data_IF_186741031525
#
_entry.id   IF_186741031525
#
_cell.length_a   1.000
_cell.length_b   1.000
_cell.length_c   1.000
_cell.angle_alpha   90.00
_cell.angle_beta   90.00
_cell.angle_gamma   90.00
#
_symmetry.space_group_name_H-M   'P 1'
#
loop_
_entity.id
_entity.type
_entity.pdbx_description
1 polymer ?
#
# COMPACT_ATOMS: atom_id res chain seq x y z
N UNK A 1 -32.70 -26.10 -69.73
CA UNK A 1 -31.96 -27.09 -70.32
C UNK A 1 -30.27 -27.28 -69.74
N UNK A 2 -30.33 -28.16 -70.16
CA UNK A 2 -28.56 -28.95 -69.54
C UNK A 2 -28.00 -28.69 -67.65
N UNK A 3 -29.15 -29.93 -67.49
CA UNK A 3 -28.20 -31.53 -67.49
C UNK A 3 -26.57 -31.08 -67.29
N UNK A 4 -26.19 -32.05 -66.70
CA UNK A 4 -25.23 -33.30 -66.32
C UNK A 4 -24.53 -33.30 -65.07
N UNK A 5 -24.11 -34.49 -64.90
CA UNK A 5 -23.43 -35.76 -64.05
C UNK A 5 -22.80 -35.52 -63.37
N UNK A 6 -22.62 -35.88 -62.07
CA UNK A 6 -21.98 -37.45 -61.12
C UNK A 6 -20.95 -37.95 -61.50
N UNK A 7 -19.84 -37.84 -60.71
CA UNK A 7 -18.88 -38.85 -60.70
C UNK A 7 -18.80 -38.58 -58.92
N UNK A 8 -19.03 -40.40 -58.84
CA UNK A 8 -18.84 -40.76 -57.50
C UNK A 8 -17.45 -41.48 -57.48
N UNK A 9 -16.50 -41.09 -56.72
CA UNK A 9 -15.36 -41.90 -56.69
C UNK A 9 -15.30 -42.59 -54.82
N UNK A 10 -15.87 -43.49 -55.38
CA UNK A 10 -15.75 -44.32 -54.04
C UNK A 10 -13.93 -45.15 -53.94
N UNK A 11 -13.29 -44.28 -52.90
CA UNK A 11 -12.08 -45.34 -52.67
C UNK A 11 -12.14 -45.68 -51.24
N UNK A 12 -12.10 -46.35 -50.83
CA UNK A 12 -11.93 -47.46 -49.36
C UNK A 12 -10.75 -48.01 -48.76
N UNK A 13 -10.60 -47.43 -47.31
CA UNK A 13 -9.25 -48.10 -46.46
C UNK A 13 -8.07 -48.28 -46.34
N UNK A 14 -7.69 -47.81 -45.52
CA UNK A 14 -6.89 -48.56 -44.48
C UNK A 14 -6.94 -48.53 -43.20
N UNK A 15 -6.74 -49.19 -42.18
CA UNK A 15 -7.07 -48.85 -40.96
C UNK A 15 -5.82 -49.18 -40.28
N UNK A 16 -5.13 -48.83 -39.61
CA UNK A 16 -4.07 -48.72 -38.41
C UNK A 16 -3.79 -47.78 -37.69
N UNK A 17 -4.08 -48.64 -36.04
CA UNK A 17 -3.52 -47.46 -35.12
C UNK A 17 -4.23 -47.00 -34.21
N UNK A 18 -4.15 -47.95 -33.08
CA UNK A 18 -4.90 -48.03 -31.75
C UNK A 18 -3.58 -46.57 -31.09
N UNK A 19 -3.92 -45.56 -30.60
CA UNK A 19 -3.07 -44.86 -29.42
C UNK A 19 -4.06 -44.24 -28.53
N UNK A 20 -5.04 -44.88 -27.92
CA UNK A 20 -5.94 -44.20 -26.51
C UNK A 20 -4.81 -43.14 -26.26
N UNK A 21 -4.74 -42.14 -26.51
CA UNK A 21 -4.48 -41.14 -25.64
C UNK A 21 -5.26 -40.27 -24.32
N UNK A 22 -5.27 -41.06 -23.50
CA UNK A 22 -6.27 -40.27 -22.63
C UNK A 22 -6.23 -38.65 -22.34
N UNK A 23 -6.80 -37.78 -22.97
CA UNK A 23 -6.55 -36.64 -22.79
C UNK A 23 -7.11 -35.95 -21.21
N UNK A 24 -6.92 -36.66 -20.10
CA UNK A 24 -6.78 -35.75 -18.64
C UNK A 24 -7.15 -34.57 -18.61
N UNK A 25 -8.53 -34.12 -18.81
CA UNK A 25 -8.76 -32.87 -18.65
C UNK A 25 -8.40 -32.67 -17.14
N UNK A 26 -7.66 -31.85 -16.75
CA UNK A 26 -7.34 -31.64 -15.49
C UNK A 26 -8.19 -30.27 -15.20
N UNK A 27 -9.51 -30.15 -14.82
CA UNK A 27 -10.52 -29.42 -14.21
C UNK A 27 -9.22 -28.61 -12.70
N UNK A 28 -9.19 -27.67 -13.61
CA UNK A 28 -8.53 -26.81 -12.71
C UNK A 28 -9.47 -26.20 -11.60
N UNK A 29 -9.73 -27.26 -10.59
CA UNK A 29 -10.34 -26.44 -9.34
C UNK A 29 -9.98 -24.96 -9.05
N UNK A 30 -10.44 -23.59 -9.48
CA UNK A 30 -10.39 -22.43 -9.12
C UNK A 30 -10.69 -22.39 -7.78
N UNK A 31 -9.84 -23.17 -6.98
CA UNK A 31 -10.17 -22.82 -5.51
C UNK A 31 -9.39 -21.42 -5.33
N UNK A 32 -10.42 -20.25 -5.29
CA UNK A 32 -10.36 -18.95 -4.92
C UNK A 32 -9.96 -18.73 -3.40
N UNK A 33 -8.26 -19.11 -2.86
CA UNK A 33 -8.25 -18.65 -1.90
C UNK A 33 -7.93 -17.48 -1.89
N UNK A 34 -8.99 -16.98 -1.11
CA UNK A 34 -9.03 -15.78 -0.54
C UNK A 34 -8.71 -15.58 0.64
N UNK A 35 -6.85 -15.64 0.51
CA UNK A 35 -6.08 -15.37 1.03
C UNK A 35 -6.78 -13.79 1.91
N UNK A 36 -7.32 -13.78 3.09
CA UNK A 36 -7.48 -12.47 3.29
C UNK A 36 -5.87 -12.30 4.54
N UNK A 37 -5.02 -11.35 3.56
CA UNK A 37 -3.55 -11.33 4.11
C UNK A 37 -4.24 -10.52 5.25
N UNK A 38 -3.66 -10.63 6.48
CA UNK A 38 -4.22 -10.01 8.01
C UNK A 38 -3.94 -8.46 8.02
N UNK A 39 -4.68 -7.34 8.39
CA UNK A 39 -4.36 -6.31 7.79
C UNK A 39 -3.15 -5.82 8.42
N UNK A 40 -2.29 -5.12 8.06
CA UNK A 40 -1.00 -4.59 8.49
C UNK A 40 -1.14 -3.73 9.94
N UNK A 41 -0.35 -4.04 10.76
CA UNK A 41 -0.69 -3.45 12.27
C UNK A 41 1.16 -2.53 12.57
N UNK A 42 1.28 -1.26 12.25
CA UNK A 42 2.47 -0.59 12.96
C UNK A 42 3.21 -1.68 14.30
N UNK A 43 4.08 -1.72 14.42
CA UNK A 43 5.17 -2.05 15.83
C UNK A 43 5.29 -0.62 16.88
N UNK A 44 4.93 -1.25 18.06
CA UNK A 44 4.96 -0.39 18.97
C UNK A 44 6.26 0.80 19.05
N UNK A 45 6.33 1.69 19.10
CA UNK A 45 7.02 2.90 18.67
C UNK A 45 8.37 2.63 20.22
N UNK A 46 9.27 2.43 19.61
CA UNK A 46 10.49 2.32 20.74
C UNK A 46 11.31 3.97 20.90
N UNK A 47 10.97 4.70 20.37
CA UNK A 47 11.48 6.16 20.21
C UNK A 47 10.89 6.66 21.18
N UNK A 48 12.00 7.70 21.82
CA UNK A 48 11.23 8.67 23.03
C UNK A 48 11.66 9.83 22.35
N UNK A 49 10.48 10.98 22.68
CA UNK A 49 10.66 12.64 22.63
C UNK A 49 10.54 13.45 23.80
N UNK A 50 11.59 14.67 23.98
CA UNK A 50 11.25 15.19 25.10
C UNK A 50 10.12 15.86 25.25
N UNK A 51 9.66 15.59 24.16
CA UNK A 51 8.13 16.87 24.22
C UNK A 51 6.69 15.60 24.10
N UNK A 52 6.08 15.48 24.74
CA UNK A 52 4.98 14.37 25.11
C UNK A 52 4.07 15.02 23.87
N UNK A 53 3.72 16.29 23.28
CA UNK A 53 2.88 16.73 22.29
C UNK A 53 3.19 16.21 20.99
N UNK A 54 4.92 16.02 20.69
CA UNK A 54 5.56 15.39 19.62
C UNK A 54 5.19 13.72 19.61
N UNK A 55 5.45 13.33 20.73
CA UNK A 55 5.21 11.77 20.68
C UNK A 55 3.65 11.56 19.94
N UNK A 56 2.29 12.23 20.63
CA UNK A 56 1.53 12.36 20.49
C UNK A 56 1.21 12.33 18.95
N UNK A 57 1.51 13.50 18.11
CA UNK A 57 1.22 13.75 16.64
C UNK A 57 2.34 12.92 15.85
N UNK A 58 3.40 12.55 16.39
CA UNK A 58 3.83 11.09 15.88
C UNK A 58 3.40 9.66 15.73
N UNK A 59 2.62 9.18 16.92
CA UNK A 59 1.57 8.42 17.18
C UNK A 59 -0.13 8.51 16.00
N UNK A 60 -0.53 9.64 15.86
CA UNK A 60 -1.43 9.84 15.20
C UNK A 60 -0.73 9.55 13.95
N UNK A 61 0.36 9.86 13.05
CA UNK A 61 0.82 10.26 11.96
C UNK A 61 0.76 7.90 11.56
N UNK A 62 1.46 7.68 12.44
CA UNK A 62 1.59 5.97 12.63
C UNK A 62 0.75 5.42 12.49
N UNK A 63 -0.81 5.92 13.06
CA UNK A 63 -2.37 5.40 12.59
C UNK A 63 -2.61 6.07 11.48
N UNK A 64 -2.23 7.29 10.43
CA UNK A 64 -2.77 7.67 9.23
C UNK A 64 -1.54 6.88 8.54
N UNK A 65 -0.37 6.79 8.85
CA UNK A 65 0.32 5.53 7.84
C UNK A 65 -0.12 4.24 7.56
N UNK A 66 -0.68 3.59 8.69
CA UNK A 66 -1.27 2.31 8.95
C UNK A 66 -2.40 2.50 7.91
N UNK A 67 -3.21 3.48 7.76
CA UNK A 67 -4.41 3.00 7.17
C UNK A 67 -4.12 2.85 6.06
N UNK A 68 -3.41 4.01 5.33
CA UNK A 68 -2.84 3.91 3.63
C UNK A 68 -2.08 2.91 3.55
N UNK A 69 -1.25 2.11 4.07
CA UNK A 69 -0.92 0.83 4.17
C UNK A 69 -1.92 -0.01 3.62
N UNK A 70 -3.14 -0.54 4.85
CA UNK A 70 -4.24 -1.22 4.37
C UNK A 70 -4.93 -0.67 3.39
N UNK A 71 -4.92 0.72 2.71
CA UNK A 71 -5.89 0.82 2.02
C UNK A 71 -7.40 1.23 2.34
N UNK A 72 -7.17 1.74 3.38
CA UNK A 72 -8.37 2.24 4.09
C UNK A 72 -8.68 3.74 3.93
N UNK A 73 -9.44 4.15 3.13
CA UNK A 73 -9.37 5.43 2.60
C UNK A 73 -10.61 5.80 4.01
N UNK A 74 -11.32 5.46 4.62
CA UNK A 74 -12.24 5.68 5.50
C UNK A 74 -11.56 5.84 7.18
N UNK A 75 -10.60 4.66 7.31
CA UNK A 75 -9.21 4.57 8.24
C UNK A 75 -8.79 6.17 8.46
N UNK A 76 -8.00 6.23 7.28
CA UNK A 76 -7.18 7.21 7.20
C UNK A 76 -8.00 8.57 7.00
N UNK A 77 -8.89 9.44 6.71
CA UNK A 77 -9.70 9.80 7.32
C UNK A 77 -9.96 10.34 8.63
N UNK A 78 -10.36 9.13 9.14
CA UNK A 78 -10.49 9.38 10.51
C UNK A 78 -9.14 9.78 11.16
N UNK A 79 -8.15 8.91 10.98
CA UNK A 79 -6.96 9.10 11.85
C UNK A 79 -6.25 10.76 11.54
N UNK A 80 -6.40 11.02 10.36
CA UNK A 80 -6.31 12.40 9.98
C UNK A 80 -7.24 13.52 10.84
N UNK A 81 -8.66 13.06 11.44
CA UNK A 81 -9.36 13.92 12.01
C UNK A 81 -9.31 14.04 13.40
N UNK A 82 -8.13 12.82 14.37
CA UNK A 82 -8.06 12.35 14.95
C UNK A 82 -7.00 13.27 15.51
N UNK A 83 -6.38 13.17 14.49
CA UNK A 83 -5.06 13.89 14.53
C UNK A 83 -4.89 16.14 14.97
N UNK A 84 -5.54 16.13 13.80
CA UNK A 84 -6.19 17.44 14.15
C UNK A 84 -7.18 17.60 15.00
N UNK A 85 -7.40 17.46 15.50
CA UNK A 85 -8.07 17.79 16.94
C UNK A 85 -6.78 17.31 18.16
N UNK A 86 -5.86 16.47 18.22
CA UNK A 86 -4.86 16.50 18.93
C UNK A 86 -3.81 17.56 18.74
N UNK A 87 -3.64 18.32 17.76
CA UNK A 87 -3.01 19.62 17.18
C UNK A 87 -3.68 20.36 18.02
N UNK A 88 -5.05 20.47 17.33
CA UNK A 88 -5.90 21.96 17.94
C UNK A 88 -5.61 22.22 19.13
N UNK A 89 -5.74 20.80 19.95
CA UNK A 89 -5.30 21.10 21.62
C UNK A 89 -3.74 21.33 22.43
N UNK A 90 -2.82 21.24 21.86
CA UNK A 90 -1.57 21.02 21.55
C UNK A 90 -1.15 22.55 21.64
N UNK A 91 0.31 23.07 22.00
CA UNK A 91 1.05 24.23 21.97
C UNK A 91 1.87 23.99 20.79
N UNK A 92 1.75 23.07 19.55
CA UNK A 92 2.58 23.01 18.74
C UNK A 92 2.21 24.18 17.45
N UNK A 93 2.66 24.83 16.63
CA UNK A 93 1.99 25.30 15.67
C UNK A 93 3.06 24.71 14.75
N UNK A 94 2.24 23.88 13.63
CA UNK A 94 2.61 23.03 12.83
C UNK A 94 2.24 23.46 11.18
N UNK A 95 3.12 23.65 10.50
CA UNK A 95 3.04 23.95 8.90
C UNK A 95 2.45 22.77 8.06
N UNK A 96 2.12 21.98 8.23
CA UNK A 96 1.80 20.92 7.74
C UNK A 96 0.03 20.69 7.95
N UNK A 97 -0.34 20.94 8.86
CA UNK A 97 -1.58 21.12 9.10
C UNK A 97 -2.81 20.84 7.93
N UNK A 98 -2.86 21.97 6.85
CA UNK A 98 -3.31 21.90 6.01
C UNK A 98 -2.88 20.70 5.09
N UNK A 99 -2.19 19.78 5.12
CA UNK A 99 -2.38 18.57 4.52
C UNK A 99 -2.89 17.59 5.16
N UNK A 100 -2.96 17.67 6.22
CA UNK A 100 -3.75 16.86 7.28
C UNK A 100 -5.46 17.17 7.10
N UNK A 101 -5.70 18.29 7.21
CA UNK A 101 -7.27 18.27 6.08
C UNK A 101 -7.40 18.03 5.13
N UNK A 102 -6.81 18.08 4.52
CA UNK A 102 -6.99 17.41 3.01
C UNK A 102 -7.11 16.28 3.26
N UNK A 103 -6.35 15.45 4.09
CA UNK A 103 -6.44 14.03 3.83
C UNK A 103 -7.95 13.39 4.66
N UNK A 104 -8.66 14.71 6.01
CA UNK A 104 -9.85 14.48 6.88
C UNK A 104 -10.84 14.81 5.97
N UNK A 105 -10.60 15.66 4.69
CA UNK A 105 -11.58 15.64 3.71
C UNK A 105 -12.17 14.68 2.65
N UNK A 106 -11.26 14.50 2.49
CA UNK A 106 -11.14 12.94 1.11
C UNK A 106 -11.37 11.76 1.16
N UNK A 107 -12.08 11.19 0.66
CA UNK A 107 -12.87 10.03 0.68
C UNK A 107 -11.55 9.11 -0.36
N UNK A 108 -10.90 9.67 -1.49
CA UNK A 108 -10.06 9.26 -2.09
C UNK A 108 -8.93 8.45 -2.02
N UNK A 109 -8.47 7.33 -1.63
CA UNK A 109 -7.06 6.97 -0.64
C UNK A 109 -5.53 7.29 -2.09
N UNK A 110 -5.49 7.36 -2.93
CA UNK A 110 -4.89 8.07 -3.55
C UNK A 110 -4.43 9.60 -3.78
N UNK A 111 -5.51 10.55 -3.44
CA UNK A 111 -5.62 11.52 -3.49
C UNK A 111 -5.05 12.11 -1.87
N UNK A 112 -5.51 11.04 -0.78
CA UNK A 112 -5.02 10.95 0.30
C UNK A 112 -3.26 10.49 0.73
N UNK A 113 -3.09 9.87 -0.33
CA UNK A 113 -1.53 9.89 -0.49
C UNK A 113 -0.63 11.15 -0.82
N UNK A 114 -1.36 11.61 -1.71
CA UNK A 114 -0.89 13.10 -2.28
C UNK A 114 -0.12 13.48 -1.24
N UNK A 115 -1.39 13.71 -0.08
CA UNK A 115 -1.12 15.17 0.99
C UNK A 115 -0.10 14.24 1.71
N UNK A 116 -0.37 13.20 2.12
CA UNK A 116 0.69 12.53 3.14
C UNK A 116 2.00 12.39 3.26
N UNK A 117 2.62 12.77 1.56
CA UNK A 117 3.97 13.69 2.05
C UNK A 117 4.23 14.79 2.68
N UNK A 118 2.81 15.17 2.14
CA UNK A 118 3.62 16.77 3.09
C UNK A 118 3.48 16.77 4.78
N UNK A 119 2.57 15.56 4.92
CA UNK A 119 3.02 15.92 6.55
C UNK A 119 3.94 14.75 6.71
N UNK A 120 4.72 13.99 6.28
CA UNK A 120 5.81 13.47 6.19
C UNK A 120 6.80 14.09 6.49
N UNK A 121 7.19 14.92 5.41
CA UNK A 121 8.09 16.13 5.91
C UNK A 121 8.19 16.82 7.01
N UNK A 122 6.87 17.40 7.26
CA UNK A 122 6.40 18.03 8.39
C UNK A 122 6.80 17.24 9.77
N UNK A 123 6.17 15.68 9.78
CA UNK A 123 6.70 14.72 10.64
C UNK A 123 8.36 14.75 10.86
N UNK A 124 8.83 14.30 10.07
CA UNK A 124 10.13 14.04 9.84
C UNK A 124 11.15 15.50 10.40
N UNK A 125 10.86 16.88 10.01
CA UNK A 125 11.50 17.47 11.08
C UNK A 125 11.41 17.69 12.33
N UNK A 126 10.23 17.56 12.90
CA UNK A 126 9.77 17.38 14.43
C UNK A 126 10.30 16.74 14.99
N UNK A 127 9.90 15.38 14.64
CA UNK A 127 10.91 13.76 15.36
C UNK A 127 12.11 14.13 15.59
N UNK A 128 12.67 14.58 13.94
CA UNK A 128 14.36 14.58 14.49
C UNK A 128 14.54 15.78 15.13
N UNK A 129 14.37 17.08 15.43
CA UNK A 129 14.45 17.93 16.35
C UNK A 129 13.89 17.41 17.89
N UNK A 130 13.00 16.57 18.12
CA UNK A 130 12.77 16.06 19.71
C UNK A 130 13.13 14.74 20.01
N UNK A 131 13.40 13.88 19.47
CA UNK A 131 14.14 12.05 19.42
C UNK A 131 14.93 12.50 20.49
N UNK A 132 15.12 11.51 21.38
CA UNK A 132 16.25 11.76 22.36
C UNK A 132 16.74 9.97 23.03
N UNK A 133 15.78 8.77 22.42
CA UNK A 133 16.28 7.56 22.31
C UNK A 133 15.43 6.73 21.97
N UNK A 134 15.86 5.27 21.39
CA UNK A 134 15.15 4.52 19.96
C UNK A 134 15.43 5.25 19.01
N UNK A 135 14.97 4.44 18.18
CA UNK A 135 15.19 4.61 16.50
C UNK A 135 13.77 4.37 15.77
N UNK A 136 13.57 5.36 14.58
CA UNK A 136 12.85 5.54 13.33
C UNK A 136 13.84 5.56 12.24
N UNK A 137 12.47 4.50 11.70
CA UNK A 137 13.58 4.78 10.15
C UNK A 137 12.75 5.62 8.82
N UNK A 138 13.47 5.95 8.57
CA UNK A 138 13.28 6.90 7.49
C UNK A 138 13.04 6.25 6.01
N UNK A 139 12.00 5.66 5.38
CA UNK A 139 12.20 4.69 4.55
C UNK A 139 10.99 5.52 3.19
N UNK A 140 12.00 4.74 2.00
CA UNK A 140 11.72 5.60 0.53
C UNK A 140 11.12 4.44 -0.63
N UNK A 141 10.41 4.99 -1.51
CA UNK A 141 10.28 4.17 -2.31
C UNK A 141 9.92 4.71 -3.72
N UNK A 142 11.08 4.46 -4.78
CA UNK A 142 11.11 5.28 -6.19
C UNK A 142 10.37 5.27 -7.02
N UNK A 143 9.24 4.62 -6.81
CA UNK A 143 7.95 3.87 -7.59
C UNK A 143 6.90 5.39 -7.52
N UNK A 144 6.64 5.85 -6.24
CA UNK A 144 5.61 6.46 -6.15
C UNK A 144 5.85 7.74 -6.66
N UNK A 145 4.16 8.26 -7.31
CA UNK A 145 4.40 9.49 -8.06
C UNK A 145 4.90 9.51 -9.07
N UNK A 146 4.77 8.24 -10.10
CA UNK A 146 5.72 8.15 -11.77
C UNK A 146 7.03 8.51 -11.18
N UNK A 147 7.31 7.92 -10.60
CA UNK A 147 8.90 7.59 -10.34
C UNK A 147 9.52 9.13 -9.91
N UNK A 148 8.60 10.10 -9.26
CA UNK A 148 9.40 11.06 -8.42
C UNK A 148 9.37 10.42 -7.25
N UNK A 149 9.29 9.36 -6.29
CA UNK A 149 9.49 9.01 -5.53
C UNK A 149 8.80 9.55 -4.22
N UNK A 150 8.82 9.05 -3.05
CA UNK A 150 8.06 9.46 -1.74
C UNK A 150 8.63 9.31 -0.87
N UNK A 151 8.41 9.62 0.52
CA UNK A 151 8.84 8.91 2.14
C UNK A 151 8.00 9.12 2.67
N UNK A 152 8.34 8.12 3.89
CA UNK A 152 7.43 7.95 4.97
C UNK A 152 8.46 7.72 6.28
N UNK A 153 7.72 7.79 7.76
CA UNK A 153 8.57 7.50 8.46
C UNK A 153 8.33 6.18 9.05
N UNK A 154 8.68 4.95 9.61
CA UNK A 154 8.44 3.80 10.56
C UNK A 154 8.96 3.45 11.77
N UNK A 155 8.13 2.77 12.81
CA UNK A 155 8.83 2.38 13.81
C UNK A 155 9.36 1.14 13.82
N UNK A 156 9.25 0.60 12.09
CA UNK A 156 9.66 -1.26 11.69
C UNK A 156 10.76 -0.66 10.91
N UNK A 157 11.78 -1.89 10.35
CA UNK A 157 12.82 -1.64 9.47
C UNK A 157 12.67 -2.35 8.21
N UNK A 158 11.34 -3.12 8.33
CA UNK A 158 10.88 -3.82 7.53
C UNK A 158 9.60 -2.99 7.06
N UNK A 159 9.89 -2.88 5.46
CA UNK A 159 8.81 -1.82 4.30
C UNK A 159 7.70 -2.39 4.72
N UNK A 160 7.10 -1.42 4.65
CA UNK A 160 5.48 -1.49 4.52
C UNK A 160 4.95 -0.05 3.50
N UNK A 161 4.43 -0.36 2.32
CA UNK A 161 4.43 0.92 1.69
C UNK A 161 3.11 1.43 1.97
N UNK A 162 3.17 2.60 2.57
CA UNK A 162 1.64 3.66 2.65
C UNK A 162 0.77 4.22 0.97
N UNK A 163 1.89 4.34 -0.01
CA UNK A 163 1.30 5.11 -1.47
C UNK A 163 1.26 3.79 -2.02
N UNK A 164 1.25 2.43 -1.44
CA UNK A 164 0.96 1.87 -3.07
C UNK A 164 -0.13 0.36 -2.50
N UNK A 165 0.29 0.35 -1.02
CA UNK A 165 -0.43 -0.57 0.15
C UNK A 165 -0.20 -2.09 -0.24
N UNK A 166 -1.44 -3.09 -0.69
CA UNK A 166 -1.09 -4.35 -0.71
C UNK A 166 -0.41 -4.51 -2.41
N UNK A 167 -0.64 -3.61 -3.50
CA UNK A 167 -0.35 -3.67 -4.78
C UNK A 167 1.10 -3.87 -4.86
N UNK A 168 1.67 -3.10 -3.82
CA UNK A 168 3.43 -3.36 -3.83
C UNK A 168 4.15 -3.08 -2.44
N UNK A 169 3.60 -3.69 -1.63
CA UNK A 169 3.31 -3.43 0.17
C UNK A 169 4.93 -3.25 0.40
N UNK A 170 5.93 -4.20 -0.16
CA UNK A 170 7.34 -3.97 0.64
C UNK A 170 8.10 -3.29 -0.71
N UNK A 171 7.64 -2.43 -1.40
CA UNK A 171 8.49 -2.06 -2.46
C UNK A 171 9.04 0.06 -1.47
N UNK A 172 10.32 -0.23 -1.53
CA UNK A 172 11.10 0.59 -0.60
C UNK A 172 12.44 0.10 -0.52
N UNK A 173 13.03 0.91 0.42
CA UNK A 173 14.26 1.21 1.11
C UNK A 173 14.07 1.56 2.01
N UNK A 174 15.23 1.34 3.48
CA UNK A 174 15.50 2.47 4.44
C UNK A 174 16.80 2.99 4.01
N UNK A 175 15.94 4.40 4.23
CA UNK A 175 17.13 5.59 3.42
C UNK A 175 18.34 6.26 4.90
N UNK A 176 17.58 6.32 5.97
CA UNK A 176 17.83 6.55 6.93
C UNK A 176 17.50 6.19 8.16
N UNK A 177 18.12 6.29 9.53
CA UNK A 177 17.79 5.96 10.45
C UNK A 177 17.69 7.20 11.30
N UNK A 178 16.32 7.47 12.00
CA UNK A 178 16.25 8.98 13.07
C UNK A 178 16.84 8.12 14.40
N UNK A 179 17.49 8.72 14.91
CA UNK A 179 18.17 8.41 16.45
C UNK A 179 18.47 9.20 17.57
#
# INVERSE_FOLDING_TARGET
>A
MKRIYISVVLLALVACGDSKSKQQTVEVSQEETTHKTEAYSSEERNAAFKNPEVAQVYDDYNLLKTALVNTDAEAAKNAAQVMLKNIEASTLELGFVKAIQAIADEDDVNIQREHFEAVTVGVKDLVEENIVSGTLYYQYCPMAFDGKGAYWISNEEKIYNPYFGDVMLNCGTVDAEIN
#
